data_IF_647585764231
#
_entry.id   IF_647585764231
#
_cell.length_a   1.000
_cell.length_b   1.000
_cell.length_c   1.000
_cell.angle_alpha   90.00
_cell.angle_beta   90.00
_cell.angle_gamma   90.00
#
_symmetry.space_group_name_H-M   'P 1'
#
loop_
_entity.id
_entity.type
_entity.pdbx_description
1 polymer ?
#
# COMPACT_ATOMS: atom_id res chain seq x y z
N UNK A 1 -14.31 -14.01 7.53
CA UNK A 1 -13.70 -13.38 8.04
C UNK A 1 -12.98 -12.40 6.87
N UNK A 2 -13.20 -10.91 7.12
CA UNK A 2 -12.83 -10.10 5.61
C UNK A 2 -11.30 -9.69 5.99
N UNK A 3 -10.41 -9.63 4.63
CA UNK A 3 -9.38 -8.53 4.55
C UNK A 3 -9.12 -7.47 5.03
N UNK A 4 -8.32 -6.90 5.84
CA UNK A 4 -8.03 -5.14 6.43
C UNK A 4 -7.90 -3.98 4.97
N UNK A 5 -9.06 -3.10 5.35
CA UNK A 5 -8.87 -2.29 4.22
C UNK A 5 -8.39 -1.40 5.19
N UNK A 6 -6.83 -0.43 4.58
CA UNK A 6 -6.39 0.95 4.52
C UNK A 6 -6.92 2.32 4.02
N UNK A 7 -7.06 3.16 4.96
CA UNK A 7 -7.33 4.49 4.65
C UNK A 7 -6.34 5.29 4.16
N UNK A 8 -5.77 5.93 3.13
CA UNK A 8 -5.04 7.56 3.19
C UNK A 8 -5.99 8.93 2.93
N UNK A 9 -5.55 9.54 3.78
CA UNK A 9 -6.23 10.55 4.14
C UNK A 9 -5.33 11.87 3.83
N UNK A 10 -5.25 13.22 2.63
CA UNK A 10 -5.12 14.12 3.21
C UNK A 10 -5.22 14.98 4.09
N UNK A 11 -4.27 15.77 4.65
CA UNK A 11 -4.60 16.44 5.64
C UNK A 11 -5.67 17.67 4.91
N UNK A 12 -6.41 18.32 6.08
CA UNK A 12 -7.03 19.72 5.98
C UNK A 12 -8.65 19.04 5.10
N UNK A 13 -8.74 18.16 5.24
CA UNK A 13 -9.95 17.28 3.95
C UNK A 13 -10.06 17.17 2.75
N UNK A 14 -9.20 17.19 2.24
CA UNK A 14 -8.52 17.35 0.53
C UNK A 14 -8.97 16.26 -0.30
N UNK A 15 -9.05 15.20 0.50
CA UNK A 15 -9.29 14.29 -0.22
C UNK A 15 -9.34 12.97 0.93
N UNK A 16 -9.83 11.78 0.37
CA UNK A 16 -9.46 10.32 1.17
C UNK A 16 -9.57 9.28 0.26
N UNK A 17 -8.78 8.55 0.51
CA UNK A 17 -8.63 7.11 -0.82
C UNK A 17 -8.96 5.96 0.63
N UNK A 18 -9.52 5.17 0.15
CA UNK A 18 -10.14 3.49 0.41
C UNK A 18 -9.04 2.85 -0.69
N UNK A 19 -8.03 1.90 0.40
CA UNK A 19 -7.80 0.74 -0.37
C UNK A 19 -8.62 -0.33 -0.42
N UNK A 20 -8.44 -1.59 -1.19
CA UNK A 20 -9.06 -3.24 -1.07
C UNK A 20 -8.21 -3.68 -0.36
N UNK A 21 -9.08 -4.29 0.57
CA UNK A 21 -8.05 -5.41 1.46
C UNK A 21 -6.98 -6.06 0.87
N UNK A 22 -7.23 -6.98 -0.54
CA UNK A 22 -6.38 -7.88 -1.30
C UNK A 22 -5.50 -6.63 -1.34
N UNK A 23 -5.34 -5.21 -2.09
CA UNK A 23 -4.44 -4.37 -1.93
C UNK A 23 -3.19 -4.29 -0.74
N UNK A 24 -4.34 -3.84 0.44
CA UNK A 24 -3.67 -3.24 1.73
C UNK A 24 -2.66 -4.66 2.43
N UNK A 25 -3.25 -5.86 2.41
CA UNK A 25 -3.21 -6.77 2.65
C UNK A 25 -1.61 -7.20 2.13
N UNK A 26 -1.46 -7.49 0.59
CA UNK A 26 -0.47 -7.38 -0.29
C UNK A 26 0.45 -6.58 0.11
N UNK A 27 0.52 -4.91 0.12
CA UNK A 27 1.67 -4.04 0.59
C UNK A 27 2.26 -4.93 1.60
N UNK A 28 0.97 -5.29 2.97
CA UNK A 28 2.26 -5.98 4.10
C UNK A 28 3.14 -7.26 3.56
N UNK A 29 2.51 -8.12 3.09
CA UNK A 29 2.91 -9.74 2.91
C UNK A 29 4.14 -9.36 1.59
N UNK A 30 4.19 -8.12 0.83
CA UNK A 30 5.06 -7.92 0.06
C UNK A 30 6.15 -7.44 0.58
N UNK A 31 6.35 -7.10 1.56
CA UNK A 31 7.24 -6.19 2.84
C UNK A 31 7.53 -4.91 2.38
N UNK A 32 6.14 -4.51 1.60
CA UNK A 32 6.39 -2.63 1.10
C UNK A 32 6.74 -2.17 2.35
N UNK A 33 5.68 -1.49 3.68
CA UNK A 33 6.15 -0.87 4.76
C UNK A 33 7.23 -1.47 4.88
N UNK A 34 7.61 -2.45 5.34
CA UNK A 34 8.85 -3.12 6.33
C UNK A 34 10.40 -2.60 5.83
N UNK A 35 9.87 -2.49 4.57
CA UNK A 35 11.16 -1.89 3.21
C UNK A 35 11.43 -0.66 4.07
N UNK A 36 10.27 -0.06 3.58
CA UNK A 36 10.47 1.46 3.82
C UNK A 36 10.47 2.01 5.33
N UNK A 37 10.16 1.45 5.99
CA UNK A 37 10.32 1.91 7.22
C UNK A 37 11.92 1.67 7.82
N UNK A 38 12.43 0.66 7.21
CA UNK A 38 14.38 -0.04 7.73
C UNK A 38 14.83 1.10 6.45
N UNK A 39 14.32 2.08 5.75
CA UNK A 39 14.93 2.61 4.38
C UNK A 39 15.14 4.71 5.06
N UNK A 40 13.65 4.57 5.52
CA UNK A 40 13.30 5.59 5.84
C UNK A 40 13.30 6.50 7.79
N UNK A 41 13.40 5.41 8.64
CA UNK A 41 13.14 5.19 10.18
C UNK A 41 11.88 5.42 10.04
N UNK A 42 10.70 5.17 9.25
CA UNK A 42 9.50 5.24 9.91
C UNK A 42 9.21 4.07 10.29
N UNK A 43 7.86 4.08 11.22
CA UNK A 43 6.90 2.77 11.88
C UNK A 43 5.74 2.49 10.95
N UNK A 44 5.38 2.54 9.88
CA UNK A 44 4.24 2.35 9.38
C UNK A 44 3.93 1.00 9.82
N UNK A 45 2.91 0.37 10.28
CA UNK A 45 2.14 -0.86 10.93
C UNK A 45 1.22 -1.26 11.03
N UNK A 46 0.45 -2.60 10.40
CA UNK A 46 -0.92 -2.91 10.42
C UNK A 46 -1.65 -2.65 11.96
N UNK A 47 -2.68 -1.65 11.44
CA UNK A 47 -3.40 -1.44 12.02
C UNK A 47 -3.23 -0.01 13.75
N UNK A 48 -2.34 0.56 12.53
CA UNK A 48 -1.80 1.88 12.86
C UNK A 48 -2.12 2.85 12.47
N UNK A 49 -2.30 4.21 12.94
CA UNK A 49 -2.25 5.46 11.83
C UNK A 49 -1.04 6.14 12.27
N UNK A 50 -0.63 6.97 11.20
CA UNK A 50 0.43 7.52 10.85
C UNK A 50 0.56 8.72 9.98
N UNK A 51 0.91 9.61 10.32
CA UNK A 51 1.05 10.67 9.59
C UNK A 51 2.52 10.76 9.13
N UNK A 52 2.93 11.25 7.66
CA UNK A 52 3.87 11.26 6.91
C UNK A 52 3.93 12.73 6.49
N UNK A 53 5.11 13.24 6.30
CA UNK A 53 5.31 14.84 5.49
C UNK A 53 5.65 14.50 4.48
N UNK A 54 5.86 15.33 3.65
CA UNK A 54 6.01 15.10 2.29
C UNK A 54 7.04 14.50 1.63
N UNK A 55 8.24 15.27 2.22
CA UNK A 55 9.48 14.31 1.83
C UNK A 55 9.22 12.72 1.86
N UNK A 56 8.71 12.23 3.02
CA UNK A 56 8.66 10.45 3.04
C UNK A 56 7.51 10.00 2.04
N UNK A 57 6.17 10.65 2.15
CA UNK A 57 5.58 10.75 0.75
C UNK A 57 5.98 10.59 -0.49
N UNK A 58 6.72 11.33 -0.96
CA UNK A 58 7.37 11.52 -1.99
C UNK A 58 8.62 9.83 -2.70
N UNK A 59 8.72 9.56 -1.43
CA UNK A 59 9.60 8.13 -1.22
C UNK A 59 8.52 7.13 -1.70
N UNK A 60 7.35 7.44 -0.81
CA UNK A 60 6.43 6.01 -1.22
C UNK A 60 5.82 6.04 -2.59
N UNK A 61 5.87 6.88 -2.88
CA UNK A 61 5.59 7.15 -4.64
C UNK A 61 6.10 6.84 -5.38
N UNK A 62 7.85 7.23 -5.12
CA UNK A 62 8.71 6.20 -6.01
C UNK A 62 8.96 4.67 -5.88
N UNK A 63 8.74 4.02 -4.61
CA UNK A 63 8.62 2.88 -4.22
C UNK A 63 7.25 1.86 -5.14
N UNK A 64 6.03 3.16 -4.85
CA UNK A 64 4.91 2.45 -5.49
C UNK A 64 5.15 2.62 -6.99
N UNK A 65 5.81 3.81 -7.54
CA UNK A 65 6.34 3.06 -9.38
C UNK A 65 6.86 1.99 -9.73
N UNK A 66 7.77 2.04 -8.39
CA UNK A 66 8.44 0.47 -9.04
C UNK A 66 7.55 -1.26 -9.08
N UNK A 67 7.06 -0.81 -7.65
CA UNK A 67 6.01 -1.46 -7.95
C UNK A 67 5.13 -1.95 -9.02
N UNK A 68 4.48 -1.04 -9.63
CA UNK A 68 3.90 -1.01 -10.57
C UNK A 68 4.55 -1.25 -11.95
N UNK A 69 5.63 -0.94 -12.20
CA UNK A 69 6.78 -1.56 -13.42
C UNK A 69 6.96 -2.86 -12.70
N UNK A 70 7.16 -3.73 -11.65
CA UNK A 70 7.12 -4.80 -11.97
C UNK A 70 5.75 -5.85 -11.56
N UNK A 71 4.55 -4.71 -11.76
CA UNK A 71 3.63 -5.66 -12.13
C UNK A 71 3.57 -5.78 -13.13
N UNK A 72 3.67 -4.77 -14.29
CA UNK A 72 3.51 -4.52 -15.57
C UNK A 72 4.66 -5.62 -16.39
N UNK A 73 5.64 -6.10 -15.60
CA UNK A 73 6.36 -7.15 -16.20
C UNK A 73 6.23 -8.54 -15.58
N UNK A 74 5.26 -8.66 -14.42
CA UNK A 74 4.00 -10.03 -14.65
C UNK A 74 3.42 -10.26 -15.71
N UNK A 75 3.91 -11.11 -16.42
CA UNK A 75 2.34 -11.20 -17.66
C UNK A 75 1.16 -11.60 -17.03
N UNK A 76 0.16 -11.22 -17.81
CA UNK A 76 -1.35 -11.87 -17.39
C UNK A 76 -2.05 -12.52 -16.23
N UNK A 77 -0.79 -13.01 -15.23
CA UNK A 77 -1.41 -14.07 -14.10
C UNK A 77 -1.69 -13.22 -13.09
N UNK A 78 -2.79 -14.13 -12.39
CA UNK A 78 -3.08 -13.59 -10.86
C UNK A 78 -2.04 -13.36 -10.41
N UNK A 79 -2.15 -12.21 -9.47
CA UNK A 79 -1.02 -12.30 -8.13
C UNK A 79 -1.47 -13.13 -6.78
N UNK A 80 -0.35 -14.20 -6.51
CA UNK A 80 -0.92 -14.90 -5.46
C UNK A 80 0.12 -14.50 -4.06
N UNK A 81 -0.40 -14.38 -2.72
CA UNK A 81 0.12 -13.91 -1.58
C UNK A 81 -0.28 -14.57 -0.41
N UNK A 82 0.26 -15.16 0.34
CA UNK A 82 0.02 -14.87 1.92
C UNK A 82 -0.21 -13.91 2.65
N UNK A 83 -1.78 -13.94 2.92
CA UNK A 83 -1.66 -12.37 3.88
C UNK A 83 -1.94 -12.77 5.56
N UNK A 84 -2.21 -14.49 5.62
CA UNK A 84 -2.07 -14.72 7.26
C UNK A 84 -1.54 -15.69 7.69
N UNK A 85 -1.52 -16.62 8.52
CA UNK A 85 -0.93 -17.46 8.94
C UNK A 85 -1.51 -18.17 10.19
N UNK A 86 -2.30 -19.34 10.25
CA UNK A 86 -3.07 -19.98 11.27
C UNK A 86 -2.26 -20.42 12.58
N UNK A 87 -2.89 -20.24 13.61
CA UNK A 87 -2.36 -20.98 14.67
C UNK A 87 -1.49 -22.17 14.73
N UNK A 88 -1.66 -23.29 13.89
CA UNK A 88 -0.93 -23.99 13.40
C UNK A 88 0.14 -23.78 12.84
N UNK A 89 0.31 -22.58 11.97
CA UNK A 89 1.32 -21.93 11.28
C UNK A 89 1.55 -22.62 10.07
N UNK A 90 0.01 -22.98 9.24
CA UNK A 90 -0.49 -22.89 8.14
C UNK A 90 -1.11 -21.71 7.34
N UNK A 91 -0.12 -21.52 6.28
CA UNK A 91 -0.39 -20.32 5.42
C UNK A 91 -1.70 -20.14 5.03
N UNK A 92 -2.07 -18.79 4.95
CA UNK A 92 -3.67 -18.60 4.22
C UNK A 92 -3.28 -17.43 2.63
N UNK A 93 -3.60 -18.10 1.79
CA UNK A 93 -3.31 -17.95 0.79
C UNK A 93 -4.67 -17.20 0.05
N UNK A 94 -4.35 -15.62 -1.08
CA UNK A 94 -5.39 -15.72 -2.02
C UNK A 94 -4.67 -15.07 -3.09
N UNK A 95 -5.49 -15.16 -4.11
CA UNK A 95 -4.96 -15.20 -5.87
C UNK A 95 -5.86 -13.64 -6.09
N UNK A 96 -5.34 -12.83 -6.40
CA UNK A 96 -5.94 -11.14 -6.97
C UNK A 96 -5.64 -11.24 -8.32
N UNK A 97 -6.47 -10.73 -9.20
CA UNK A 97 -6.06 -10.45 -10.73
C UNK A 97 -4.89 -9.31 -10.74
N UNK A 98 -4.09 -9.37 -11.55
CA UNK A 98 -3.23 -8.35 -11.48
C UNK A 98 -3.19 -6.96 -11.86
N UNK A 99 -4.17 -7.16 -13.01
CA UNK A 99 -4.98 -5.51 -13.28
C UNK A 99 -5.68 -4.90 -12.28
N UNK A 100 -6.39 -5.40 -11.45
CA UNK A 100 -6.97 -5.10 -10.50
C UNK A 100 -6.35 -4.55 -9.27
N UNK A 101 -4.77 -5.34 -9.14
CA UNK A 101 -4.19 -4.91 -8.33
C UNK A 101 -3.15 -3.96 -8.56
N UNK A 102 -2.95 -3.83 -9.69
CA UNK A 102 -2.08 -2.67 -10.49
C UNK A 102 -2.93 -1.04 -10.51
N UNK A 103 -3.72 -1.43 -10.49
CA UNK A 103 -5.26 -0.11 -10.86
C UNK A 103 -5.36 0.31 -9.68
N UNK A 104 -4.94 -0.70 -8.54
CA UNK A 104 -5.34 0.18 -7.00
C UNK A 104 -3.99 0.67 -6.61
N UNK A 105 -2.77 -0.23 -7.20
CA UNK A 105 -1.36 0.85 -6.61
C UNK A 105 -1.31 1.76 -7.69
N UNK A 106 -1.53 1.79 -8.67
CA UNK A 106 -1.72 3.30 -9.85
C UNK A 106 -2.93 4.51 -8.95
N UNK A 107 -3.77 4.43 -8.54
CA UNK A 107 -4.68 5.01 -7.84
C UNK A 107 -3.90 5.44 -6.64
N UNK A 108 -3.22 4.74 -5.72
CA UNK A 108 -2.90 5.25 -4.79
C UNK A 108 -1.51 6.01 -5.03
N UNK A 109 -0.78 5.73 -5.76
CA UNK A 109 0.38 6.53 -6.15
C UNK A 109 -0.22 8.08 -6.61
N UNK A 110 -0.94 8.05 -7.76
CA UNK A 110 -1.30 8.90 -8.43
C UNK A 110 -2.11 9.84 -7.20
N UNK A 111 -3.04 9.52 -6.00
CA UNK A 111 -3.58 10.33 -4.89
C UNK A 111 -2.28 10.88 -4.31
N UNK A 112 -1.22 9.99 -3.62
CA UNK A 112 -0.15 10.63 -2.85
C UNK A 112 0.96 11.42 -4.23
N UNK A 113 1.02 11.32 -5.22
CA UNK A 113 1.42 12.57 -6.30
C UNK A 113 0.80 13.50 -6.13
N UNK A 114 -0.59 13.99 -5.79
CA UNK A 114 -1.29 14.67 -6.07
C UNK A 114 -1.56 15.65 -4.85
N UNK A 115 -0.83 15.09 -3.57
CA UNK A 115 -0.85 15.26 -2.21
C UNK A 115 1.06 16.39 -2.17
N UNK A 116 1.84 15.77 -2.97
CA UNK A 116 3.12 16.46 -2.81
C UNK A 116 3.13 17.33 -3.54
N UNK A 117 2.35 17.34 -4.62
CA UNK A 117 2.32 18.53 -5.67
C UNK A 117 1.55 19.40 -4.87
N UNK A 118 0.39 19.33 -3.81
CA UNK A 118 0.18 19.98 -2.80
C UNK A 118 0.68 20.73 -1.54
N UNK A 119 1.97 19.94 -1.56
CA UNK A 119 2.89 19.62 -0.32
C UNK A 119 1.69 19.96 0.83
N UNK A 120 0.83 18.93 0.94
CA UNK A 120 0.20 17.91 2.26
C UNK A 120 0.53 17.06 2.70
N UNK A 121 1.03 17.14 3.42
CA UNK A 121 1.33 15.98 4.40
C UNK A 121 -0.12 14.90 4.84
N UNK A 122 0.31 13.48 4.55
CA UNK A 122 -0.87 12.05 4.36
C UNK A 122 -0.75 11.29 5.95
N UNK A 123 -2.33 11.05 6.28
CA UNK A 123 -2.32 10.17 7.00
C UNK A 123 -2.54 8.94 6.40
N UNK A 124 -1.90 7.81 6.83
CA UNK A 124 -2.04 6.48 6.46
C UNK A 124 -2.81 5.75 7.56
N UNK A 125 -4.11 5.13 7.82
CA UNK A 125 -4.34 4.26 8.74
C UNK A 125 -4.80 2.80 8.10
N UNK A 126 -3.30 1.86 8.44
CA UNK A 126 -3.05 1.03 7.86
C UNK A 126 -4.02 -0.62 8.15
#
# INVERSE_FOLDING_TARGET
MQMQQSLVSMNKGLGQLRLSGPLSEWLFASKFWSDLNAKQGTMFDQFEEDEADVPIIRVVVEELERRVRALRELGEHDVEFVYRWTAEHKPLTTSVPRESLLSEVVMLRDFLADAVAQNCPVTFAL
#
